data_IF_295945660176
#
_entry.id   IF_295945660176
#
_cell.length_a   1.000
_cell.length_b   1.000
_cell.length_c   1.000
_cell.angle_alpha   90.00
_cell.angle_beta   90.00
_cell.angle_gamma   90.00
#
_symmetry.space_group_name_H-M   'P 1'
#
loop_
_entity.id
_entity.type
_entity.pdbx_description
1 polymer ?
#
# COMPACT_ATOMS: atom_id res chain seq x y z
N UNK A 1 6.38 -33.55 67.62
CA UNK A 1 7.46 -32.96 67.48
C UNK A 1 8.19 -31.82 66.22
N UNK A 2 7.70 -31.00 66.08
CA UNK A 2 8.58 -30.33 66.82
C UNK A 2 9.34 -29.18 65.56
N UNK A 3 9.84 -28.02 65.11
CA UNK A 3 9.79 -26.92 65.28
C UNK A 3 9.83 -25.96 64.31
N UNK A 4 8.83 -24.86 64.41
CA UNK A 4 9.22 -23.25 64.34
C UNK A 4 10.27 -22.39 63.53
N UNK A 5 10.66 -21.66 63.01
CA UNK A 5 9.22 -20.48 63.39
C UNK A 5 9.74 -18.89 62.85
N UNK A 6 9.13 -18.15 62.47
CA UNK A 6 9.62 -16.76 62.05
C UNK A 6 9.12 -16.23 61.16
N UNK A 7 8.27 -14.91 60.75
CA UNK A 7 8.21 -13.86 61.84
C UNK A 7 7.16 -12.70 60.96
N UNK A 8 6.07 -12.10 61.84
CA UNK A 8 5.39 -11.32 61.31
C UNK A 8 6.08 -9.58 61.72
N UNK A 9 5.83 -8.88 60.38
CA UNK A 9 6.21 -7.33 61.52
C UNK A 9 5.07 -6.86 60.62
N UNK A 10 4.47 -5.92 61.04
CA UNK A 10 3.40 -5.21 60.15
C UNK A 10 3.95 -3.87 60.33
N UNK A 11 3.28 -2.81 59.13
CA UNK A 11 3.25 -1.76 59.05
C UNK A 11 1.79 -0.89 58.83
N UNK A 12 1.45 -0.22 59.70
CA UNK A 12 0.05 1.08 59.31
C UNK A 12 1.40 2.33 58.77
N UNK A 13 0.47 2.87 57.96
CA UNK A 13 0.43 3.94 58.00
C UNK A 13 -0.88 4.42 56.67
N UNK A 14 -1.40 5.49 56.91
CA UNK A 14 -2.47 6.08 56.51
C UNK A 14 -1.75 7.17 55.37
N UNK A 15 -2.62 7.32 54.32
CA UNK A 15 -2.19 8.71 53.22
C UNK A 15 -3.06 8.49 51.97
N UNK A 16 -3.89 9.23 52.09
CA UNK A 16 -4.44 10.21 50.99
C UNK A 16 -4.42 9.87 49.67
N UNK A 17 -5.60 9.57 48.63
CA UNK A 17 -5.98 9.88 47.61
C UNK A 17 -5.73 11.59 47.08
N UNK A 18 -4.43 11.77 45.63
CA UNK A 18 -4.59 12.91 45.12
C UNK A 18 -4.15 12.96 43.58
N UNK A 19 -5.13 12.88 42.61
CA UNK A 19 -4.93 13.90 41.66
C UNK A 19 -4.26 14.03 40.82
N UNK A 20 -3.67 12.94 39.79
CA UNK A 20 -2.70 12.86 38.89
C UNK A 20 -2.88 14.14 37.24
N UNK A 21 -3.13 15.41 37.71
CA UNK A 21 -3.51 16.28 36.69
C UNK A 21 -2.33 18.13 36.79
N UNK A 22 -1.49 17.38 37.41
CA UNK A 22 -0.39 18.60 37.66
C UNK A 22 1.18 18.28 37.65
N UNK A 23 1.25 17.24 35.94
CA UNK A 23 3.24 17.22 35.93
C UNK A 23 3.33 17.80 34.03
N UNK A 24 2.18 19.10 33.84
CA UNK A 24 2.20 19.57 32.08
C UNK A 24 2.05 20.56 32.07
N UNK A 25 2.90 21.53 32.95
CA UNK A 25 2.81 23.17 32.97
C UNK A 25 3.94 24.18 33.10
N UNK A 26 4.84 23.09 33.18
CA UNK A 26 5.97 24.42 33.46
C UNK A 26 7.69 24.56 32.65
N UNK A 27 7.34 24.55 31.58
CA UNK A 27 8.72 24.80 31.01
C UNK A 27 8.50 25.48 29.42
N UNK A 28 7.76 26.72 29.27
CA UNK A 28 8.36 28.00 28.14
C UNK A 28 7.82 29.06 28.56
N UNK A 29 8.97 29.79 29.36
CA UNK A 29 8.92 31.51 29.31
C UNK A 29 10.81 31.71 29.93
N UNK A 30 11.46 32.12 28.29
CA UNK A 30 12.39 33.23 28.64
C UNK A 30 12.83 33.58 27.62
N UNK A 31 12.55 34.24 27.21
CA UNK A 31 13.15 35.47 26.15
C UNK A 31 12.37 36.46 26.30
N UNK A 32 13.23 37.63 26.92
CA UNK A 32 12.40 38.96 27.28
C UNK A 32 13.67 39.91 26.06
N UNK A 33 12.73 40.55 24.76
CA UNK A 33 13.41 41.51 23.97
C UNK A 33 12.96 42.87 24.63
N UNK A 34 14.45 43.33 24.47
CA UNK A 34 14.24 44.96 24.96
C UNK A 34 13.43 45.91 24.18
N UNK A 35 13.15 46.71 24.46
CA UNK A 35 12.34 47.99 23.32
C UNK A 35 13.67 48.88 23.13
N UNK A 36 13.32 49.78 22.25
CA UNK A 36 14.39 50.63 21.88
C UNK A 36 14.33 52.28 22.31
N UNK A 37 15.40 52.91 22.83
CA UNK A 37 15.52 53.99 23.20
C UNK A 37 15.16 55.33 22.29
N UNK A 38 14.29 56.24 23.11
CA UNK A 38 13.37 57.37 22.06
C UNK A 38 14.83 58.58 22.31
N UNK A 39 15.11 59.13 20.65
CA UNK A 39 16.09 60.13 20.72
C UNK A 39 14.87 61.69 20.56
N UNK A 40 15.43 62.22 21.53
CA UNK A 40 15.11 64.09 21.74
C UNK A 40 14.83 65.11 20.20
N UNK A 41 13.58 65.09 20.06
CA UNK A 41 13.85 66.43 18.60
C UNK A 41 13.70 67.40 19.44
N UNK A 42 14.18 68.52 18.88
CA UNK A 42 14.21 70.14 19.56
C UNK A 42 13.50 70.70 18.56
N UNK A 43 12.38 71.94 18.89
CA UNK A 43 11.01 72.61 17.84
C UNK A 43 12.62 73.39 17.13
N UNK A 44 11.87 73.52 15.59
CA UNK A 44 11.89 74.57 14.42
C UNK A 44 11.46 74.57 13.53
N UNK A 45 10.46 75.78 13.65
CA UNK A 45 9.25 76.29 12.63
C UNK A 45 9.94 76.44 11.54
N UNK A 46 9.19 76.07 10.12
CA UNK A 46 8.86 76.83 9.15
C UNK A 46 9.03 75.30 8.04
N UNK A 47 7.50 75.07 7.62
CA UNK A 47 7.07 75.01 6.21
C UNK A 47 5.60 74.90 6.09
N UNK A 48 4.94 75.79 5.97
CA UNK A 48 3.79 76.01 5.83
C UNK A 48 3.07 75.43 3.89
N UNK A 49 3.87 75.27 3.16
CA UNK A 49 3.46 75.26 2.33
C UNK A 49 3.84 73.39 1.12
N UNK A 50 4.78 72.82 1.73
CA UNK A 50 5.05 71.79 1.72
C UNK A 50 4.19 70.06 1.80
N UNK A 51 3.24 70.70 2.90
CA UNK A 51 2.32 69.41 3.62
C UNK A 51 0.96 69.38 2.70
N UNK A 52 0.49 70.36 1.37
CA UNK A 52 -0.57 70.47 1.14
C UNK A 52 -0.35 69.70 -0.36
N UNK A 53 0.83 70.05 -0.73
CA UNK A 53 1.04 69.19 -2.19
C UNK A 53 2.12 67.52 -1.87
N UNK A 54 2.60 67.53 -0.92
CA UNK A 54 2.48 66.04 -0.08
C UNK A 54 1.04 65.53 -0.26
N UNK A 55 -0.07 65.85 0.18
CA UNK A 55 -1.16 65.38 0.51
C UNK A 55 -1.80 64.89 -1.00
N UNK A 56 -1.78 65.66 -2.15
CA UNK A 56 -2.51 65.38 -3.51
C UNK A 56 -1.53 65.03 -4.40
N UNK A 57 -0.16 64.48 -3.64
CA UNK A 57 0.46 63.55 -4.25
C UNK A 57 0.08 61.87 -3.97
N UNK A 58 0.50 61.81 -2.75
CA UNK A 58 -0.13 60.94 -1.91
C UNK A 58 -1.36 60.25 -2.15
N UNK A 59 -2.82 60.91 -2.21
CA UNK A 59 -4.24 60.56 -2.45
C UNK A 59 -3.93 60.20 -4.20
N UNK A 60 -3.48 61.08 -5.26
CA UNK A 60 -3.08 60.34 -6.08
C UNK A 60 -2.62 58.75 -6.82
N UNK A 61 -1.51 58.86 -5.92
CA UNK A 61 -0.70 57.64 -5.77
C UNK A 61 -1.90 56.47 -4.92
N UNK A 62 -2.24 56.11 -3.61
CA UNK A 62 -3.47 55.64 -3.78
C UNK A 62 -4.43 55.36 -4.54
N UNK A 63 -4.99 56.30 -5.21
CA UNK A 63 -5.75 56.06 -6.53
C UNK A 63 -5.12 55.02 -7.51
N UNK A 64 -4.39 55.15 -7.82
CA UNK A 64 -3.37 54.99 -8.88
C UNK A 64 -3.22 53.25 -8.33
N UNK A 65 -2.96 52.53 -7.22
CA UNK A 65 -2.76 51.90 -6.32
C UNK A 65 -3.79 50.90 -6.29
N UNK A 66 -5.29 51.79 -6.05
CA UNK A 66 -6.76 50.82 -5.90
C UNK A 66 -6.99 50.83 -7.54
N UNK A 67 -6.78 51.10 -8.56
CA UNK A 67 -7.35 51.12 -9.87
C UNK A 67 -6.02 50.07 -9.98
N UNK A 68 -5.24 49.82 -9.89
CA UNK A 68 -4.02 48.63 -9.88
C UNK A 68 -4.62 47.29 -9.51
N UNK A 69 -5.15 47.58 -8.36
CA UNK A 69 -5.40 46.40 -7.15
C UNK A 69 -7.09 46.21 -7.74
N UNK A 70 -8.03 46.80 -8.14
CA UNK A 70 -9.52 46.58 -9.18
C UNK A 70 -8.66 46.04 -10.36
N UNK A 71 -7.65 45.97 -11.09
CA UNK A 71 -7.65 45.06 -12.14
C UNK A 71 -6.67 44.02 -12.07
N UNK A 72 -6.08 43.91 -10.59
CA UNK A 72 -5.42 42.69 -10.01
C UNK A 72 -6.27 41.98 -9.20
N UNK A 73 -7.55 42.29 -9.03
CA UNK A 73 -8.82 41.72 -8.64
C UNK A 73 -9.68 41.30 -9.84
N UNK A 74 -10.06 42.19 -10.89
CA UNK A 74 -10.62 41.47 -12.35
C UNK A 74 -9.84 40.31 -12.86
N UNK A 75 -8.33 40.38 -13.15
CA UNK A 75 -7.71 39.22 -13.26
C UNK A 75 -7.62 38.12 -12.50
N UNK A 76 -8.31 38.03 -11.45
CA UNK A 76 -9.01 36.95 -10.56
C UNK A 76 -10.13 36.54 -11.14
N UNK A 77 -10.78 36.91 -11.89
CA UNK A 77 -11.84 35.99 -12.82
C UNK A 77 -11.36 35.35 -13.75
N UNK A 78 -10.37 35.84 -14.35
CA UNK A 78 -9.68 35.31 -15.27
C UNK A 78 -8.80 33.80 -14.58
N UNK A 79 -7.92 34.06 -14.10
CA UNK A 79 -6.92 32.88 -13.17
C UNK A 79 -8.33 32.05 -13.16
N UNK A 80 -9.22 32.46 -12.22
CA UNK A 80 -10.49 31.40 -11.56
C UNK A 80 -10.67 31.04 -12.59
N UNK A 81 -11.31 31.33 -13.53
CA UNK A 81 -11.88 30.53 -15.00
C UNK A 81 -10.91 29.58 -15.57
N UNK A 82 -9.33 30.00 -15.56
CA UNK A 82 -8.30 29.20 -16.08
C UNK A 82 -8.03 28.24 -15.37
N UNK A 83 -8.16 28.34 -14.19
CA UNK A 83 -8.02 26.85 -13.02
C UNK A 83 -9.37 26.19 -13.19
N UNK A 84 -10.19 27.04 -13.22
CA UNK A 84 -11.91 25.78 -13.71
C UNK A 84 -11.73 25.40 -14.65
N UNK A 85 -11.43 26.34 -15.47
CA UNK A 85 -11.17 25.48 -17.04
C UNK A 85 -10.13 23.81 -17.46
N UNK A 86 -9.13 24.28 -16.31
CA UNK A 86 -7.76 23.70 -16.18
C UNK A 86 -8.27 22.54 -15.55
N UNK A 87 -8.85 22.58 -14.12
CA UNK A 87 -9.99 21.25 -13.47
C UNK A 87 -10.58 20.55 -13.63
N UNK A 88 -11.14 21.64 -14.95
CA UNK A 88 -12.50 20.89 -15.63
C UNK A 88 -11.79 20.06 -17.11
N UNK A 89 -11.01 20.44 -17.52
CA UNK A 89 -9.75 19.53 -18.09
C UNK A 89 -9.07 18.39 -17.46
N UNK A 90 -8.79 18.76 -16.78
CA UNK A 90 -8.56 18.19 -15.21
C UNK A 90 -9.62 16.94 -15.12
N UNK A 91 -10.32 17.31 -14.60
CA UNK A 91 -11.78 16.45 -14.51
C UNK A 91 -12.14 15.56 -16.32
N UNK A 92 -11.90 16.06 -17.07
CA UNK A 92 -12.31 15.43 -18.16
C UNK A 92 -11.55 14.59 -18.80
N UNK A 93 -10.13 14.43 -18.24
CA UNK A 93 -9.11 13.78 -18.85
C UNK A 93 -9.00 13.15 -17.72
N UNK A 94 -9.78 12.65 -16.52
CA UNK A 94 -10.22 11.83 -15.48
C UNK A 94 -11.31 11.02 -15.93
N UNK A 95 -11.99 11.05 -16.72
CA UNK A 95 -13.24 10.30 -17.46
C UNK A 95 -12.44 9.06 -18.71
N UNK A 96 -10.87 8.83 -18.77
CA UNK A 96 -10.47 8.06 -19.15
C UNK A 96 -9.26 7.28 -17.93
N UNK A 97 -9.29 7.54 -16.89
CA UNK A 97 -8.61 7.02 -15.47
C UNK A 97 -8.71 5.31 -16.42
N UNK A 98 -7.37 4.99 -16.60
CA UNK A 98 -6.59 3.39 -16.84
C UNK A 98 -5.72 2.91 -15.91
N UNK A 99 -6.70 2.38 -14.84
CA UNK A 99 -6.27 1.97 -13.65
C UNK A 99 -5.72 0.15 -14.00
N UNK A 100 -4.49 0.06 -13.58
CA UNK A 100 -4.23 -1.78 -13.44
C UNK A 100 -4.50 -2.03 -11.92
N UNK A 101 -5.21 -2.97 -11.65
CA UNK A 101 -5.56 -3.19 -10.42
C UNK A 101 -4.64 -4.46 -10.04
N UNK A 102 -3.53 -4.72 -9.44
CA UNK A 102 -2.83 -5.65 -9.39
C UNK A 102 -2.98 -6.39 -8.05
N UNK A 103 -4.10 -5.98 -7.38
CA UNK A 103 -4.87 -7.05 -5.84
C UNK A 103 -6.40 -6.93 -6.04
N UNK A 104 -6.26 -7.89 -6.78
CA UNK A 104 -7.79 -8.34 -6.95
C UNK A 104 -8.17 -9.64 -7.47
N UNK A 105 -9.36 -10.18 -6.32
CA UNK A 105 -9.64 -11.99 -6.45
C UNK A 105 -10.79 -12.07 -7.66
N UNK A 106 -10.76 -13.48 -7.83
CA UNK A 106 -11.80 -14.47 -8.17
C UNK A 106 -11.93 -15.16 -7.11
N UNK A 107 -13.40 -15.43 -6.97
CA UNK A 107 -13.60 -16.84 -6.14
C UNK A 107 -14.68 -17.50 -7.62
N UNK A 108 -14.17 -18.15 -8.21
CA UNK A 108 -14.62 -19.46 -8.65
C UNK A 108 -15.84 -20.44 -8.56
N UNK A 109 -16.96 -20.78 -8.40
CA UNK A 109 -17.67 -21.19 -7.55
C UNK A 109 -17.17 -22.71 -7.24
N UNK A 110 -16.51 -23.04 -8.01
CA UNK A 110 -15.81 -24.63 -7.63
C UNK A 110 -14.94 -24.67 -6.31
N UNK A 111 -14.37 -23.46 -6.39
CA UNK A 111 -13.45 -22.89 -5.27
C UNK A 111 -14.34 -22.65 -3.79
N UNK A 112 -15.00 -21.90 -3.99
CA UNK A 112 -15.69 -21.36 -3.14
C UNK A 112 -17.12 -22.42 -2.53
N UNK A 113 -17.57 -23.39 -3.62
CA UNK A 113 -18.13 -24.82 -2.87
C UNK A 113 -17.09 -25.68 -1.89
N UNK A 114 -15.82 -25.61 -2.10
CA UNK A 114 -15.11 -26.74 -1.74
C UNK A 114 -14.34 -25.68 -0.41
N UNK A 115 -14.71 -24.55 -0.39
CA UNK A 115 -13.99 -24.06 1.21
C UNK A 115 -15.51 -23.85 1.87
N UNK A 116 -16.56 -23.57 1.24
CA UNK A 116 -17.79 -24.38 1.71
C UNK A 116 -18.14 -25.67 2.64
N UNK A 117 -18.05 -26.48 1.71
CA UNK A 117 -17.68 -28.26 2.13
C UNK A 117 -16.79 -28.25 3.45
N UNK A 118 -15.58 -27.38 3.41
CA UNK A 118 -15.06 -27.59 4.88
C UNK A 118 -14.76 -26.77 5.69
N UNK A 119 -15.72 -26.15 5.67
CA UNK A 119 -16.36 -25.12 6.75
C UNK A 119 -15.36 -23.55 6.86
N UNK A 120 -14.34 -23.25 5.42
CA UNK A 120 -13.56 -22.66 5.56
C UNK A 120 -14.33 -21.12 4.94
N UNK A 121 -15.20 -21.06 4.81
CA UNK A 121 -16.22 -20.14 4.21
C UNK A 121 -16.45 -19.15 5.40
N UNK A 122 -16.18 -19.22 6.26
CA UNK A 122 -16.64 -18.40 7.70
C UNK A 122 -14.83 -17.80 8.06
N UNK A 123 -13.73 -18.19 7.57
CA UNK A 123 -12.27 -17.38 7.77
C UNK A 123 -12.66 -16.14 6.69
N UNK A 124 -13.54 -15.52 6.30
CA UNK A 124 -13.39 -14.31 5.08
C UNK A 124 -13.15 -13.19 6.46
N UNK A 125 -13.47 -11.74 5.68
CA UNK A 125 -13.45 -11.13 6.29
C UNK A 125 -15.22 -10.76 7.24
N UNK A 126 -15.59 -10.27 8.23
CA UNK A 126 -16.54 -10.10 8.49
C UNK A 126 -17.41 -12.10 8.74
N UNK A 127 -16.54 -12.90 9.09
CA UNK A 127 -17.00 -14.17 9.03
C UNK A 127 -17.57 -14.80 7.96
N UNK A 128 -17.29 -14.40 7.07
CA UNK A 128 -18.19 -14.82 5.51
C UNK A 128 -17.17 -14.50 4.30
N UNK A 129 -16.78 -15.36 3.69
CA UNK A 129 -16.47 -16.04 1.96
C UNK A 129 -17.34 -14.44 1.00
N UNK A 130 -16.66 -13.37 0.21
CA UNK A 130 -18.05 -13.12 -0.40
C UNK A 130 -17.91 -13.70 -1.24
N UNK A 131 -19.27 -13.58 -2.30
CA UNK A 131 -19.78 -14.03 -3.46
C UNK A 131 -19.15 -12.94 -4.29
N UNK A 132 -18.64 -13.96 -5.69
CA UNK A 132 -17.65 -13.09 -6.53
C UNK A 132 -18.62 -13.55 -8.01
N UNK A 133 -18.38 -12.69 -8.76
CA UNK A 133 -18.78 -13.24 -10.81
C UNK A 133 -18.27 -11.64 -11.23
N UNK A 134 -17.73 -12.29 -12.48
CA UNK A 134 -17.01 -11.68 -13.50
C UNK A 134 -18.09 -9.79 -13.81
N UNK A 135 -19.60 -10.31 -13.65
CA UNK A 135 -20.31 -9.12 -14.26
C UNK A 135 -20.23 -8.22 -12.99
N UNK A 136 -19.95 -8.44 -11.98
CA UNK A 136 -20.10 -7.30 -10.79
C UNK A 136 -18.84 -6.68 -10.78
N UNK A 137 -17.70 -8.09 -10.40
CA UNK A 137 -16.55 -7.52 -10.46
C UNK A 137 -16.17 -6.38 -12.08
N UNK A 138 -16.36 -6.35 -13.18
CA UNK A 138 -16.52 -5.25 -14.65
C UNK A 138 -17.09 -4.04 -13.86
N UNK A 139 -18.29 -4.18 -14.01
CA UNK A 139 -19.37 -3.18 -13.47
C UNK A 139 -18.37 -2.31 -12.00
N UNK A 140 -18.10 -2.80 -11.11
CA UNK A 140 -17.41 -2.10 -10.47
C UNK A 140 -15.88 -1.65 -11.02
N UNK A 141 -14.73 -2.04 -12.00
CA UNK A 141 -14.18 -2.03 -12.32
C UNK A 141 -14.09 -0.29 -13.41
N UNK A 142 -15.31 -0.62 -13.80
CA UNK A 142 -16.00 0.09 -14.39
C UNK A 142 -16.00 1.96 -13.80
N UNK A 143 -16.84 1.45 -12.28
CA UNK A 143 -16.87 2.79 -11.84
C UNK A 143 -15.86 3.53 -11.28
N UNK A 144 -14.65 2.26 -10.81
CA UNK A 144 -13.33 2.62 -10.07
C UNK A 144 -12.38 3.11 -11.37
N UNK A 145 -12.57 3.42 -12.82
CA UNK A 145 -11.83 3.69 -13.52
C UNK A 145 -10.63 2.65 -13.83
N UNK A 146 -10.96 1.34 -13.75
CA UNK A 146 -9.71 0.31 -13.68
C UNK A 146 -10.11 -0.34 -14.93
N UNK A 147 -9.21 -0.49 -15.78
CA UNK A 147 -8.67 -0.78 -17.37
C UNK A 147 -8.50 -2.42 -16.78
N UNK A 148 -7.71 -2.47 -16.07
CA UNK A 148 -7.51 -4.34 -16.37
C UNK A 148 -7.50 -4.86 -14.78
N UNK A 149 -7.55 -5.72 -14.40
CA UNK A 149 -7.21 -6.42 -13.13
C UNK A 149 -6.72 -7.55 -13.15
N UNK A 150 -5.93 -8.09 -12.15
CA UNK A 150 -5.05 -8.79 -12.09
C UNK A 150 -5.58 -9.91 -11.38
N UNK A 151 -6.30 -11.11 -11.84
CA UNK A 151 -7.00 -11.61 -10.40
C UNK A 151 -6.55 -12.89 -10.07
N UNK A 152 -6.28 -13.26 -8.80
CA UNK A 152 -6.21 -14.12 -8.28
C UNK A 152 -7.01 -15.30 -6.61
N UNK A 153 -6.99 -16.18 -6.11
CA UNK A 153 -7.37 -16.46 -5.22
C UNK A 153 -6.68 -16.29 -4.11
N UNK A 154 -7.96 -15.41 -2.78
CA UNK A 154 -6.60 -14.81 -2.00
C UNK A 154 -6.49 -16.18 -0.93
N UNK A 155 -6.07 -15.72 0.53
CA UNK A 155 -5.96 -16.71 1.35
C UNK A 155 -6.93 -17.49 1.37
N UNK A 156 -6.88 -18.98 2.02
CA UNK A 156 -6.67 -19.87 1.88
C UNK A 156 -5.44 -20.19 0.97
N UNK A 157 -5.42 -19.67 -0.58
CA UNK A 157 -4.95 -20.26 -1.52
C UNK A 157 -5.45 -21.85 -1.53
N UNK A 158 -4.79 -22.66 -2.83
CA UNK A 158 -4.76 -23.77 -3.22
C UNK A 158 -4.42 -24.83 -2.38
N UNK A 159 -3.45 -24.46 -1.44
CA UNK A 159 -3.51 -25.86 -0.36
C UNK A 159 -4.12 -25.52 0.75
N UNK A 160 -4.84 -26.53 0.82
CA UNK A 160 -6.43 -26.60 1.88
C UNK A 160 -6.11 -27.47 3.31
N UNK A 161 -5.76 -26.98 4.59
CA UNK A 161 -6.01 -27.70 5.85
C UNK A 161 -6.88 -30.05 5.43
N UNK A 162 -6.07 -30.88 5.38
CA UNK A 162 -6.19 -32.38 5.13
C UNK A 162 -5.95 -32.23 3.48
N UNK A 163 -5.83 -31.72 2.64
CA UNK A 163 -5.30 -31.91 1.52
C UNK A 163 -4.20 -32.74 1.13
N UNK A 164 -4.18 -34.13 0.29
CA UNK A 164 -3.28 -34.12 0.12
C UNK A 164 -2.59 -33.41 -1.03
N UNK A 165 -1.32 -33.26 -1.61
CA UNK A 165 -0.37 -32.83 -2.27
C UNK A 165 -0.95 -33.44 -3.79
N UNK A 166 -1.53 -34.44 -3.81
CA UNK A 166 -2.60 -34.43 -5.28
C UNK A 166 -3.59 -33.44 -5.42
N UNK A 167 -4.65 -33.71 -4.76
CA UNK A 167 -5.55 -32.76 -4.18
C UNK A 167 -5.38 -31.21 -4.31
N UNK A 168 -4.70 -30.87 -3.79
CA UNK A 168 -3.94 -29.28 -3.64
C UNK A 168 -3.70 -28.92 -5.13
N UNK A 169 -2.57 -30.10 -5.81
CA UNK A 169 -2.02 -29.91 -7.29
C UNK A 169 -2.98 -29.47 -8.22
N UNK A 170 -4.27 -30.66 -7.96
CA UNK A 170 -5.55 -30.58 -8.30
C UNK A 170 -6.48 -29.21 -8.71
N UNK A 171 -6.54 -28.98 -7.43
CA UNK A 171 -7.19 -27.58 -7.37
C UNK A 171 -6.40 -26.51 -7.57
N UNK A 172 -5.23 -26.07 -7.63
CA UNK A 172 -4.58 -25.20 -8.41
C UNK A 172 -4.55 -24.97 -9.26
N UNK A 173 -4.97 -26.22 -10.30
CA UNK A 173 -4.38 -26.40 -11.87
C UNK A 173 -5.82 -25.91 -12.12
N UNK A 174 -6.80 -26.03 -11.47
CA UNK A 174 -8.38 -26.07 -11.76
C UNK A 174 -8.81 -23.71 -11.30
N UNK A 175 -8.07 -23.63 -10.74
CA UNK A 175 -8.16 -22.23 -10.55
C UNK A 175 -7.13 -21.72 -10.96
N UNK A 176 -6.43 -22.06 -11.69
CA UNK A 176 -5.82 -21.56 -13.04
C UNK A 176 -5.67 -21.78 -14.04
N UNK A 177 -6.84 -22.26 -14.60
CA UNK A 177 -7.50 -22.97 -16.16
C UNK A 177 -8.97 -21.79 -15.45
N UNK A 178 -9.56 -21.41 -14.86
CA UNK A 178 -10.50 -20.80 -14.52
C UNK A 178 -10.19 -19.19 -14.67
N UNK A 179 -8.75 -18.63 -14.07
CA UNK A 179 -8.06 -17.85 -14.72
C UNK A 179 -7.56 -17.07 -15.99
N UNK A 180 -7.59 -18.31 -16.34
CA UNK A 180 -6.72 -18.25 -18.10
C UNK A 180 -8.28 -17.90 -18.45
N UNK A 181 -9.41 -18.89 -18.41
CA UNK A 181 -11.04 -18.90 -19.10
C UNK A 181 -11.48 -17.32 -18.87
N UNK A 182 -11.03 -16.64 -17.24
CA UNK A 182 -11.07 -14.97 -17.49
C UNK A 182 -10.89 -14.35 -18.39
N UNK A 183 -8.73 -14.70 -18.52
CA UNK A 183 -8.26 -13.70 -19.06
C UNK A 183 -8.55 -13.77 -20.92
N UNK A 184 -8.94 -14.96 -21.34
CA UNK A 184 -9.74 -15.45 -22.76
C UNK A 184 -11.22 -15.00 -23.20
N UNK A 185 -11.75 -14.95 -21.95
CA UNK A 185 -12.92 -14.33 -22.22
C UNK A 185 -13.16 -12.79 -22.29
N UNK A 186 -12.84 -11.87 -21.09
CA UNK A 186 -12.39 -10.84 -21.37
C UNK A 186 -11.48 -10.32 -21.29
N UNK A 187 -11.04 -10.12 -22.13
CA UNK A 187 -9.28 -9.85 -23.09
C UNK A 187 -8.80 -7.87 -22.85
N UNK A 188 -8.02 -8.31 -21.87
CA UNK A 188 -7.73 -6.55 -21.86
C UNK A 188 -8.16 -6.24 -20.22
N UNK A 189 -9.35 -6.71 -20.17
CA UNK A 189 -10.46 -6.02 -18.40
C UNK A 189 -10.03 -6.92 -17.67
N UNK A 190 -9.67 -8.52 -17.88
CA UNK A 190 -9.03 -9.40 -16.79
C UNK A 190 -7.64 -9.85 -17.19
N UNK A 191 -6.78 -10.08 -16.21
CA UNK A 191 -5.97 -11.12 -16.65
C UNK A 191 -5.82 -11.72 -14.90
N UNK A 192 -4.38 -12.88 -15.29
CA UNK A 192 -4.30 -13.06 -13.81
C UNK A 192 -2.94 -13.80 -13.64
N UNK A 193 -2.95 -13.62 -11.26
CA UNK A 193 -1.76 -14.43 -11.52
C UNK A 193 -2.03 -15.79 -11.12
N UNK A 194 -1.01 -16.79 -11.51
CA UNK A 194 -1.75 -18.06 -11.38
C UNK A 194 -1.10 -17.96 -9.55
N UNK A 195 -2.02 -19.00 -8.72
CA UNK A 195 -2.08 -20.15 -7.82
C UNK A 195 -1.02 -21.26 -7.31
N UNK A 196 0.37 -21.20 -7.13
CA UNK A 196 0.76 -22.03 -6.51
C UNK A 196 0.50 -23.29 -5.22
N UNK A 197 1.49 -24.22 -4.99
CA UNK A 197 0.62 -25.14 -3.94
C UNK A 197 1.81 -25.02 -2.87
N UNK A 198 2.75 -24.46 -2.53
CA UNK A 198 3.72 -24.20 -1.67
C UNK A 198 3.32 -24.53 -0.46
N UNK A 199 3.79 -25.65 0.44
CA UNK A 199 5.37 -26.22 0.40
C UNK A 199 5.81 -27.40 -0.28
N UNK A 200 4.48 -27.80 -1.48
CA UNK A 200 4.80 -29.13 -2.50
C UNK A 200 5.72 -28.00 -3.47
N UNK A 201 7.18 -28.10 -3.42
CA UNK A 201 7.90 -27.40 -4.68
C UNK A 201 7.96 -27.85 -5.92
N UNK A 202 7.74 -29.54 -5.51
CA UNK A 202 7.75 -29.86 -6.92
C UNK A 202 6.32 -29.43 -8.06
N UNK A 203 4.66 -29.54 -7.41
CA UNK A 203 3.65 -29.35 -7.58
C UNK A 203 3.62 -27.98 -8.23
N UNK A 204 4.74 -27.02 -7.11
CA UNK A 204 4.55 -25.52 -7.73
C UNK A 204 5.35 -25.52 -8.77
N UNK A 205 6.74 -25.76 -8.97
CA UNK A 205 7.52 -25.59 -10.29
C UNK A 205 7.02 -26.22 -11.55
N UNK A 206 6.44 -27.36 -11.31
CA UNK A 206 5.46 -27.89 -12.62
C UNK A 206 4.16 -26.73 -12.94
N UNK A 207 3.25 -26.31 -12.01
CA UNK A 207 2.48 -25.70 -12.56
C UNK A 207 2.91 -24.19 -12.71
N UNK A 208 3.68 -23.20 -12.17
CA UNK A 208 4.42 -21.91 -12.53
C UNK A 208 4.58 -22.15 -13.93
N UNK A 209 5.43 -23.42 -14.30
CA UNK A 209 5.91 -23.77 -15.55
C UNK A 209 4.72 -23.36 -16.47
N UNK A 210 3.88 -24.40 -16.51
CA UNK A 210 2.47 -24.47 -17.27
C UNK A 210 1.63 -23.15 -17.44
N UNK A 211 1.33 -22.59 -16.04
CA UNK A 211 0.86 -21.37 -16.25
C UNK A 211 1.81 -19.99 -16.41
N UNK A 212 2.92 -20.38 -16.91
CA UNK A 212 3.42 -18.72 -17.30
C UNK A 212 3.89 -19.01 -18.65
N UNK A 213 4.12 -20.39 -19.28
CA UNK A 213 4.77 -20.63 -20.49
C UNK A 213 2.99 -21.01 -21.33
N UNK A 214 2.19 -21.52 -20.77
CA UNK A 214 0.60 -22.22 -21.43
C UNK A 214 -0.28 -21.33 -21.38
N UNK A 215 -0.79 -21.03 -20.42
CA UNK A 215 -1.79 -20.38 -19.97
C UNK A 215 -1.52 -18.81 -20.17
N UNK A 216 0.00 -18.14 -20.20
CA UNK A 216 0.26 -17.37 -20.38
C UNK A 216 -0.29 -15.99 -19.05
N UNK A 217 -0.07 -16.66 -17.91
CA UNK A 217 -0.53 -16.34 -16.87
C UNK A 217 0.59 -14.67 -16.63
N UNK A 218 -0.31 -13.83 -16.17
CA UNK A 218 0.94 -12.86 -15.67
C UNK A 218 2.26 -12.51 -14.93
N UNK A 219 1.82 -13.58 -13.88
CA UNK A 219 2.98 -13.74 -12.91
C UNK A 219 2.32 -14.67 -11.41
N UNK A 220 2.67 -14.67 -10.80
CA UNK A 220 2.36 -15.72 -9.64
C UNK A 220 2.27 -15.41 -8.52
N UNK A 221 1.15 -15.70 -7.78
CA UNK A 221 0.62 -15.29 -6.43
C UNK A 221 1.15 -16.02 -5.48
N UNK A 222 1.64 -15.97 -4.77
CA UNK A 222 2.10 -16.54 -3.23
C UNK A 222 1.46 -16.10 -1.94
N UNK A 223 1.13 -16.92 -1.16
CA UNK A 223 1.26 -16.60 0.31
C UNK A 223 2.39 -16.20 0.62
N UNK A 224 2.45 -15.29 1.84
CA UNK A 224 3.62 -15.04 2.36
C UNK A 224 4.07 -16.00 3.46
N UNK A 225 4.08 -17.04 3.92
CA UNK A 225 3.91 -17.84 4.28
C UNK A 225 2.81 -19.19 3.80
N UNK A 226 3.32 -20.55 3.67
CA UNK A 226 2.52 -21.66 3.55
C UNK A 226 2.93 -22.33 4.81
N UNK A 227 2.11 -22.94 5.40
CA UNK A 227 2.30 -23.69 6.86
C UNK A 227 3.32 -23.19 7.83
N UNK A 228 3.40 -21.82 7.43
CA UNK A 228 4.44 -21.33 8.63
C UNK A 228 5.72 -21.06 8.24
N UNK A 229 5.88 -21.56 6.82
CA UNK A 229 7.40 -21.70 6.02
C UNK A 229 7.34 -20.44 5.07
N UNK A 230 8.28 -19.59 5.41
CA UNK A 230 8.09 -18.50 4.63
C UNK A 230 9.11 -18.51 3.20
N UNK A 231 8.68 -17.61 2.15
CA UNK A 231 9.31 -17.99 1.23
C UNK A 231 11.28 -17.51 0.62
N UNK A 232 11.80 -17.87 1.81
CA UNK A 232 13.19 -17.68 2.01
C UNK A 232 14.20 -19.12 2.40
N UNK A 233 13.46 -19.95 2.68
CA UNK A 233 13.36 -21.39 2.49
C UNK A 233 14.25 -21.79 1.35
N UNK A 234 15.65 -22.53 1.53
CA UNK A 234 16.23 -22.96 0.66
C UNK A 234 15.41 -24.23 -0.44
N UNK A 235 14.53 -24.81 0.29
CA UNK A 235 13.70 -26.23 -0.27
C UNK A 235 13.00 -25.03 -1.00
N UNK A 236 12.84 -24.14 -1.16
CA UNK A 236 12.16 -23.20 -2.30
C UNK A 236 12.88 -22.94 -3.27
N UNK A 237 13.88 -23.32 -3.46
CA UNK A 237 15.32 -22.61 -4.29
C UNK A 237 14.70 -22.91 -5.69
N UNK A 238 14.45 -23.90 -6.16
CA UNK A 238 13.57 -24.76 -7.29
C UNK A 238 12.96 -23.92 -8.19
N UNK A 239 12.05 -23.33 -7.35
CA UNK A 239 10.70 -22.81 -7.65
C UNK A 239 11.05 -21.00 -7.96
N UNK A 240 11.82 -20.96 -7.36
CA UNK A 240 12.52 -19.23 -7.22
C UNK A 240 13.81 -19.44 -8.89
N UNK A 241 14.26 -20.35 -8.86
CA UNK A 241 15.13 -20.68 -9.97
C UNK A 241 14.64 -20.32 -11.51
N UNK A 242 13.32 -21.22 -11.49
CA UNK A 242 12.05 -21.62 -12.38
C UNK A 242 11.34 -20.04 -12.90
N UNK A 243 11.26 -19.42 -11.51
CA UNK A 243 10.25 -18.48 -11.80
C UNK A 243 11.75 -16.90 -12.14
N UNK A 244 12.40 -17.11 -11.65
CA UNK A 244 13.79 -16.14 -12.01
C UNK A 244 14.04 -16.24 -13.56
N UNK A 245 14.21 -17.47 -13.85
CA UNK A 245 14.67 -17.39 -15.36
C UNK A 245 13.79 -16.73 -16.74
N UNK A 246 12.27 -16.82 -15.83
CA UNK A 246 11.03 -16.32 -16.45
C UNK A 246 11.05 -14.87 -16.06
N UNK A 247 11.78 -14.37 -15.27
CA UNK A 247 11.68 -12.74 -15.15
C UNK A 247 9.87 -12.59 -14.31
N UNK A 248 9.74 -13.68 -13.98
CA UNK A 248 8.42 -13.88 -13.18
C UNK A 248 8.00 -12.64 -12.03
N UNK A 249 6.89 -12.01 -12.27
CA UNK A 249 6.42 -11.17 -11.01
C UNK A 249 5.71 -12.19 -10.11
N UNK A 250 6.25 -11.75 -8.81
CA UNK A 250 5.57 -12.24 -8.17
C UNK A 250 4.65 -11.65 -7.09
N UNK A 251 3.57 -11.82 -6.43
CA UNK A 251 2.67 -11.04 -5.88
C UNK A 251 2.58 -11.56 -4.69
N UNK A 252 2.76 -11.10 -3.14
CA UNK A 252 2.80 -12.07 -2.16
C UNK A 252 1.38 -11.11 -1.15
N UNK A 253 0.32 -11.84 -1.51
CA UNK A 253 -0.11 -11.77 -0.69
C UNK A 253 0.03 -12.42 1.05
N UNK A 254 -0.80 -11.79 1.98
CA UNK A 254 -0.58 -12.19 3.50
C UNK A 254 -1.40 -13.39 3.65
N UNK A 255 -0.60 -14.05 5.17
CA UNK A 255 -1.72 -15.46 5.66
C UNK A 255 -1.90 -15.10 7.03
N UNK A 256 -2.80 -15.90 7.53
CA UNK A 256 -2.97 -16.35 8.96
C UNK A 256 -1.16 -16.48 9.36
N UNK A 257 -0.95 -15.77 10.67
CA UNK A 257 0.34 -15.95 11.22
C UNK A 257 0.51 -17.61 12.06
N UNK A 258 1.44 -18.47 11.51
CA UNK A 258 1.33 -20.14 12.40
C UNK A 258 1.55 -19.35 13.95
N UNK A 259 1.02 -20.23 14.77
CA UNK A 259 2.12 -20.25 16.32
C UNK A 259 1.62 -19.31 17.02
N UNK A 260 1.00 -17.97 16.31
CA UNK A 260 0.11 -16.69 17.23
C UNK A 260 -0.85 -17.83 18.00
N UNK A 261 -0.95 -16.95 19.65
CA UNK A 261 -1.91 -17.04 20.32
C UNK A 261 -3.67 -16.71 19.64
N UNK A 262 -4.89 -17.86 18.96
CA UNK A 262 -6.03 -17.29 18.76
C UNK A 262 -6.60 -15.51 19.61
N UNK A 263 -6.54 -14.79 18.88
CA UNK A 263 -7.20 -13.24 19.02
C UNK A 263 -8.67 -12.83 18.80
N UNK A 264 -9.62 -12.48 19.47
CA UNK A 264 -10.65 -12.15 18.95
C UNK A 264 -10.56 -11.14 18.20
N UNK A 265 -9.73 -10.38 17.63
CA UNK A 265 -9.12 -9.06 16.81
C UNK A 265 -8.70 -10.47 15.37
N UNK A 266 -9.70 -9.89 14.18
CA UNK A 266 -9.38 -10.82 12.95
C UNK A 266 -7.90 -10.54 12.70
N UNK A 267 -7.48 -11.71 12.04
CA UNK A 267 -6.24 -11.43 11.43
C UNK A 267 -5.86 -10.13 10.09
N UNK A 268 -7.03 -10.44 9.34
CA UNK A 268 -6.91 -8.97 8.51
C UNK A 268 -6.82 -7.70 9.07
N UNK A 269 -7.19 -7.39 10.33
CA UNK A 269 -6.86 -6.10 10.87
C UNK A 269 -5.45 -5.60 11.40
N UNK A 270 -4.43 -6.95 11.49
CA UNK A 270 -3.07 -6.18 12.22
C UNK A 270 -2.33 -7.05 11.32
N UNK A 271 -2.43 -8.67 12.10
CA UNK A 271 -1.45 -9.45 11.50
C UNK A 271 -1.28 -10.36 10.23
N UNK A 272 -1.71 -9.69 9.04
CA UNK A 272 -1.89 -9.96 7.40
C UNK A 272 -0.75 -8.98 7.21
N UNK A 273 -0.94 -7.41 7.91
CA UNK A 273 0.14 -6.82 7.50
C UNK A 273 1.56 -7.17 7.94
N UNK A 274 1.36 -8.10 9.49
CA UNK A 274 2.80 -8.58 10.13
C UNK A 274 3.36 -9.44 9.26
N UNK A 275 2.29 -10.41 8.84
CA UNK A 275 2.85 -11.13 7.61
C UNK A 275 3.80 -11.39 6.91
N UNK A 276 3.13 -9.97 5.60
CA UNK A 276 4.03 -9.53 4.74
C UNK A 276 5.02 -8.89 5.00
N UNK A 277 5.10 -8.25 6.30
CA UNK A 277 6.29 -7.75 6.61
C UNK A 277 7.64 -8.78 7.23
N UNK A 278 6.48 -9.70 7.87
CA UNK A 278 7.91 -10.53 7.80
C UNK A 278 8.26 -11.21 6.55
N UNK A 279 7.66 -11.85 5.78
CA UNK A 279 8.36 -12.15 4.45
C UNK A 279 9.08 -11.22 3.67
N UNK A 280 8.98 -10.02 3.68
CA UNK A 280 9.91 -8.84 3.33
C UNK A 280 11.71 -9.21 3.62
N UNK A 281 10.90 -9.21 5.47
CA UNK A 281 12.48 -9.63 6.36
C UNK A 281 13.03 -10.53 5.79
N UNK A 282 12.35 -12.09 6.05
CA UNK A 282 13.26 -12.97 5.81
C UNK A 282 13.64 -13.30 4.10
N UNK A 283 12.83 -12.55 3.55
CA UNK A 283 13.75 -12.86 2.09
C UNK A 283 15.32 -12.21 2.11
N UNK A 284 15.03 -10.59 2.44
CA UNK A 284 16.06 -9.91 2.23
C UNK A 284 17.45 -11.01 3.62
N UNK A 285 16.91 -10.58 4.49
CA UNK A 285 17.75 -11.54 5.48
C UNK A 285 18.47 -12.95 5.05
N UNK A 286 18.03 -13.77 3.95
CA UNK A 286 18.44 -15.03 3.49
C UNK A 286 19.01 -15.04 2.11
N UNK A 287 19.11 -13.68 1.52
CA UNK A 287 19.29 -13.19 0.66
C UNK A 287 18.27 -13.46 -0.81
N UNK A 288 17.67 -13.63 -0.73
CA UNK A 288 16.74 -14.17 -1.51
C UNK A 288 16.65 -13.13 -3.19
N UNK A 289 16.36 -12.21 -2.85
CA UNK A 289 16.36 -11.22 -3.46
C UNK A 289 17.49 -10.92 -4.49
N UNK A 290 18.94 -11.04 -3.71
CA UNK A 290 19.71 -10.51 -4.81
C UNK A 290 20.83 -12.29 -5.21
N UNK A 291 19.98 -13.27 -4.90
CA UNK A 291 20.28 -14.39 -5.21
C UNK A 291 19.29 -14.75 -6.83
N UNK A 292 17.97 -14.00 -6.71
CA UNK A 292 17.52 -14.35 -7.49
C UNK A 292 17.08 -12.89 -8.37
N UNK A 293 17.85 -12.21 -9.14
CA UNK A 293 17.51 -10.90 -9.10
C UNK A 293 16.52 -10.37 -10.33
N UNK A 294 15.89 -11.42 -11.13
CA UNK A 294 15.28 -10.64 -12.54
C UNK A 294 13.87 -11.12 -11.44
N UNK A 295 13.30 -11.90 -10.47
CA UNK A 295 11.95 -11.85 -10.34
C UNK A 295 11.68 -10.56 -9.35
N UNK A 296 10.41 -10.14 -9.89
CA UNK A 296 9.67 -8.43 -9.52
C UNK A 296 9.00 -9.06 -8.17
N UNK A 297 8.77 -8.74 -6.97
CA UNK A 297 8.28 -8.82 -6.21
C UNK A 297 7.05 -7.96 -5.90
N UNK A 298 5.77 -7.91 -6.01
CA UNK A 298 4.89 -6.62 -5.58
C UNK A 298 3.98 -7.60 -4.01
N UNK A 299 4.24 -6.50 -3.04
CA UNK A 299 4.35 -7.06 -1.58
C UNK A 299 2.55 -6.18 -1.04
N UNK A 300 1.79 -7.02 -0.39
CA UNK A 300 -0.02 -6.54 -0.36
C UNK A 300 0.65 -6.00 0.26
N UNK A 301 -1.04 -4.50 0.03
CA UNK A 301 -1.24 -4.06 1.18
C UNK A 301 -0.07 -2.91 1.78
N UNK A 302 0.34 -2.16 0.81
CA UNK A 302 1.67 -1.40 0.84
C UNK A 302 2.91 -2.12 1.73
N UNK A 303 3.31 -3.53 1.55
CA UNK A 303 4.26 -4.43 2.00
C UNK A 303 4.06 -4.16 3.37
N UNK A 304 2.98 -3.86 3.93
CA UNK A 304 2.58 -4.16 5.50
C UNK A 304 3.47 -2.91 6.18
N UNK A 305 3.81 -3.11 7.38
CA UNK A 305 5.09 -2.62 8.06
C UNK A 305 6.17 -1.98 7.36
N UNK A 306 6.65 -2.90 6.40
CA UNK A 306 7.50 -2.70 6.17
C UNK A 306 8.28 -1.40 5.68
N UNK A 307 7.67 -0.44 5.17
CA UNK A 307 8.13 0.82 4.72
C UNK A 307 8.28 2.03 6.03
N UNK A 308 7.30 1.75 7.18
CA UNK A 308 7.66 2.06 8.23
C UNK A 308 8.16 2.09 8.90
N UNK A 309 9.05 0.54 9.16
CA UNK A 309 9.67 -0.51 9.86
C UNK A 309 11.29 -0.28 9.06
N UNK A 310 11.32 0.01 7.86
CA UNK A 310 12.78 -0.40 7.12
C UNK A 310 13.79 0.07 7.32
N UNK A 311 13.90 1.13 8.04
CA UNK A 311 15.55 1.68 8.57
C UNK A 311 16.13 0.76 9.90
N UNK A 312 14.53 0.40 10.88
CA UNK A 312 14.48 -0.33 12.18
C UNK A 312 15.13 -1.72 11.65
N UNK A 313 14.17 -2.45 10.36
CA UNK A 313 14.36 -3.51 9.96
C UNK A 313 16.20 -4.24 9.85
N UNK A 314 16.30 -2.69 8.64
CA UNK A 314 18.00 -3.01 8.11
C UNK A 314 18.71 -3.02 8.76
N UNK A 315 18.58 -1.94 10.65
CA UNK A 315 19.91 -1.96 11.51
C UNK A 315 19.66 -3.29 12.32
N UNK A 316 18.36 -4.22 12.69
CA UNK A 316 17.86 -5.15 13.42
C UNK A 316 18.83 -6.34 12.62
N UNK A 317 18.87 -6.33 11.03
CA UNK A 317 19.37 -7.90 10.41
C UNK A 317 20.95 -7.23 10.57
N UNK A 318 21.35 -6.54 10.49
CA UNK A 318 22.78 -6.14 10.63
C UNK A 318 23.21 -6.09 11.84
N UNK A 319 22.69 -6.30 13.14
CA UNK A 319 23.18 -6.63 14.43
C UNK A 319 23.15 -8.23 14.42
N UNK A 320 21.94 -8.45 13.79
CA UNK A 320 21.65 -10.55 13.89
C UNK A 320 22.72 -11.27 13.00
N UNK A 321 23.01 -10.58 11.84
CA UNK A 321 23.76 -11.27 10.80
C UNK A 321 24.91 -11.03 10.55
N UNK A 322 25.67 -9.50 10.94
CA UNK A 322 27.32 -8.95 10.61
C UNK A 322 26.97 -8.22 9.14
N UNK A 323 25.77 -8.51 8.23
CA UNK A 323 25.85 -7.29 7.33
C UNK A 323 26.02 -6.66 7.37
N UNK A 324 26.21 -5.49 6.65
CA UNK A 324 25.58 -3.69 6.58
C UNK A 324 24.06 -3.31 6.01
N UNK A 325 23.92 -2.83 7.26
CA UNK A 325 22.30 -2.26 7.43
C UNK A 325 22.00 -1.55 5.89
N UNK A 326 22.99 -1.06 5.05
CA UNK A 326 22.72 -0.24 4.22
C UNK A 326 22.43 -1.37 3.13
N UNK A 327 22.89 -2.78 3.00
CA UNK A 327 22.83 -3.61 2.01
C UNK A 327 21.46 -4.18 2.39
N UNK A 328 20.75 -4.67 3.48
CA UNK A 328 19.77 -4.68 3.71
C UNK A 328 18.43 -3.85 3.37
N UNK A 329 19.04 -2.37 3.79
CA UNK A 329 17.84 -1.38 3.35
C UNK A 329 18.27 -1.03 1.49
N UNK A 330 19.59 -1.18 0.70
CA UNK A 330 19.21 -1.64 -0.30
C UNK A 330 17.99 -2.80 -1.10
N UNK A 331 18.17 -3.88 -0.72
CA UNK A 331 17.54 -5.37 -1.08
C UNK A 331 15.83 -4.70 -0.38
N UNK A 332 15.66 -4.37 0.87
CA UNK A 332 14.52 -3.76 0.74
C UNK A 332 13.87 -2.86 0.19
N UNK A 333 14.17 -2.18 -0.36
CA UNK A 333 13.85 -0.91 -1.75
C UNK A 333 13.95 -1.65 -3.07
N UNK A 334 13.84 -2.63 -3.17
CA UNK A 334 13.59 -3.43 -4.30
C UNK A 334 12.23 -3.97 -4.69
N UNK A 335 11.58 -4.39 -3.33
CA UNK A 335 10.21 -4.49 -3.48
C UNK A 335 9.57 -3.12 -4.07
N UNK A 336 8.42 -3.67 -4.98
CA UNK A 336 7.15 -3.12 -5.37
C UNK A 336 5.82 -3.68 -4.30
N UNK A 337 5.19 -2.28 -4.05
CA UNK A 337 4.09 -2.31 -3.44
C UNK A 337 2.23 -2.46 -3.77
N UNK A 338 1.72 -2.89 -3.77
CA UNK A 338 0.03 -1.91 -4.06
C UNK A 338 -0.10 -1.11 -2.96
N UNK A 339 -1.20 -0.58 -3.15
CA UNK A 339 -2.54 0.82 -2.60
C UNK A 339 -2.96 -0.13 -1.76
N UNK A 340 -3.65 -1.38 -2.00
CA UNK A 340 -4.53 -1.86 -1.33
C UNK A 340 -4.76 -2.13 -0.13
N UNK A 341 -6.13 -0.82 -0.32
CA UNK A 341 -6.56 -0.75 1.50
C UNK A 341 -5.38 0.45 2.34
N UNK A 342 -4.15 0.67 2.00
CA UNK A 342 -3.35 0.92 2.32
C UNK A 342 -2.80 2.86 1.75
N UNK A 343 -3.92 3.55 0.79
CA UNK A 343 -3.25 4.85 0.84
C UNK A 343 -3.92 5.99 2.09
N UNK A 344 -4.06 6.01 2.98
CA UNK A 344 -3.90 6.54 4.23
C UNK A 344 -3.48 7.84 4.36
N UNK A 345 -4.04 8.92 4.95
CA UNK A 345 -2.91 10.15 5.14
C UNK A 345 -1.58 9.77 5.59
N UNK A 346 -1.38 8.57 6.24
CA UNK A 346 -0.07 7.83 7.60
C UNK A 346 0.63 7.27 6.14
N UNK A 347 0.09 6.11 5.88
CA UNK A 347 0.71 5.18 5.29
C UNK A 347 1.17 5.43 3.86
N UNK A 348 0.44 6.34 2.86
CA UNK A 348 1.05 6.19 1.85
C UNK A 348 2.48 7.34 1.73
N UNK A 349 2.34 8.39 2.98
CA UNK A 349 3.07 9.43 2.86
C UNK A 349 4.71 8.65 2.64
N UNK A 350 4.21 7.68 4.48
CA UNK A 350 5.33 6.89 4.75
C UNK A 350 5.92 5.91 3.89
N UNK A 351 4.98 5.13 3.09
CA UNK A 351 5.75 4.14 1.81
C UNK A 351 6.42 4.82 0.83
N UNK A 352 6.18 6.02 0.21
CA UNK A 352 6.72 6.99 -0.42
C UNK A 352 8.25 7.45 -0.18
N UNK A 353 8.01 7.58 1.27
CA UNK A 353 9.26 7.85 1.87
C UNK A 353 10.65 7.37 2.01
N UNK A 354 10.02 6.15 1.82
CA UNK A 354 11.12 4.72 2.22
C UNK A 354 11.04 4.04 0.81
N UNK A 355 9.84 4.07 -0.01
CA UNK A 355 10.60 3.47 -1.37
C UNK A 355 10.09 4.55 -2.67
N UNK A 356 9.50 5.07 -3.69
CA UNK A 356 9.44 6.01 -4.07
C UNK A 356 8.25 5.73 -4.65
N UNK A 357 7.38 6.83 -5.62
CA UNK A 357 6.25 6.64 -6.25
C UNK A 357 6.80 5.40 -7.33
N UNK A 358 8.18 5.53 -7.88
CA UNK A 358 7.79 4.12 -8.95
C UNK A 358 8.18 2.91 -8.56
N UNK A 359 7.60 2.55 -7.21
CA UNK A 359 7.71 1.22 -6.80
C UNK A 359 6.24 0.15 -6.38
N UNK A 360 4.91 1.98 -6.40
CA UNK A 360 3.58 1.43 -6.01
C UNK A 360 2.97 1.05 -7.31
N UNK A 361 2.29 0.31 -6.80
CA UNK A 361 0.98 -0.22 -7.89
C UNK A 361 -0.05 0.16 -7.20
N UNK A 362 -1.39 0.45 -8.43
CA UNK A 362 -2.16 0.33 -7.54
C UNK A 362 -3.07 -1.18 -7.24
N UNK A 363 -3.94 -1.52 -6.34
CA UNK A 363 -4.47 -2.44 -6.09
C UNK A 363 -5.91 -2.36 -5.00
N UNK A 364 -6.75 -2.75 -5.36
CA UNK A 364 -8.02 -2.87 -4.58
C UNK A 364 -8.41 -3.36 -3.52
N UNK A 365 -8.27 -4.59 -3.43
CA UNK A 365 -8.44 -5.91 -2.64
C UNK A 365 -9.85 -6.67 -3.10
N UNK A 366 -10.28 -5.96 -3.61
CA UNK A 366 -11.87 -6.47 -4.37
C UNK A 366 -12.07 -7.97 -4.54
N UNK A 367 -12.70 -9.08 -4.02
CA UNK A 367 -14.22 -8.36 -3.36
C UNK A 367 -13.97 -8.28 -1.59
N UNK A 368 -12.85 -8.54 -0.99
CA UNK A 368 -12.65 -8.81 0.22
C UNK A 368 -12.42 -7.35 0.90
N UNK A 369 -12.14 -6.69 0.74
CA UNK A 369 -12.20 -5.48 0.98
C UNK A 369 -13.74 -4.57 0.50
N UNK A 370 -14.71 -4.37 1.52
CA UNK A 370 -16.21 -3.56 1.33
C UNK A 370 -15.73 -2.28 0.21
N UNK A 371 -16.85 -1.97 -0.56
CA UNK A 371 -16.50 -1.10 -1.61
C UNK A 371 -16.65 0.37 -1.07
N UNK A 372 -17.01 0.40 -0.11
CA UNK A 372 -16.97 1.93 0.45
C UNK A 372 -15.75 2.28 1.21
N UNK A 373 -14.83 0.90 1.46
CA UNK A 373 -13.31 1.35 1.90
C UNK A 373 -12.43 1.67 0.93
N UNK A 374 -12.65 0.78 -0.55
CA UNK A 374 -12.09 1.03 -1.82
C UNK A 374 -12.03 2.50 -2.64
N UNK A 375 -13.06 2.70 -2.46
CA UNK A 375 -13.81 3.44 -3.06
C UNK A 375 -12.94 5.02 -2.05
N UNK A 376 -12.85 4.87 -0.83
CA UNK A 376 -12.48 6.07 -0.02
C UNK A 376 -11.21 6.21 -0.36
N UNK A 377 -10.66 4.80 0.13
CA UNK A 377 -8.65 4.67 -0.55
C UNK A 377 -8.51 5.27 -1.53
N UNK A 378 -9.06 4.94 -2.65
CA UNK A 378 -9.10 5.16 -3.60
C UNK A 378 -8.90 6.71 -4.01
N UNK A 379 -10.31 7.44 -3.48
CA UNK A 379 -10.09 9.01 -3.41
C UNK A 379 -9.00 9.79 -2.86
N UNK A 380 -8.49 8.70 -1.72
CA UNK A 380 -7.38 9.82 -0.92
C UNK A 380 -5.76 9.30 -1.66
N UNK A 381 -5.79 7.96 -1.98
CA UNK A 381 -4.62 8.09 -3.49
C UNK A 381 -4.66 8.91 -4.48
N UNK A 382 -5.76 9.05 -4.92
CA UNK A 382 -6.09 10.48 -5.85
C UNK A 382 -5.94 11.80 -5.64
N UNK A 383 -6.35 11.76 -4.36
CA UNK A 383 -6.24 13.47 -3.81
C UNK A 383 -4.88 13.60 -3.01
N UNK A 384 -4.20 12.34 -2.99
CA UNK A 384 -2.82 12.93 -2.38
C UNK A 384 -1.59 13.17 -3.62
N UNK A 385 -1.73 12.60 -4.91
CA UNK A 385 -1.47 12.84 -6.23
C UNK A 385 -1.60 13.71 -6.99
N UNK A 386 -2.78 14.60 -6.83
CA UNK A 386 -3.46 15.53 -7.27
C UNK A 386 -2.87 16.68 -7.95
N UNK A 387 -1.50 17.26 -7.61
CA UNK A 387 -0.33 17.99 -8.12
C UNK A 387 0.80 17.57 -8.56
N UNK A 388 0.80 16.09 -8.78
CA UNK A 388 2.08 15.32 -9.54
C UNK A 388 1.30 14.10 -10.54
N UNK A 389 0.76 14.90 -12.00
CA UNK A 389 -0.04 14.22 -12.20
C UNK A 389 1.02 12.79 -12.57
N UNK A 390 2.36 12.48 -13.19
CA UNK A 390 3.06 11.75 -13.28
C UNK A 390 3.38 10.84 -12.48
N UNK A 391 3.50 10.95 -11.03
CA UNK A 391 3.23 9.90 -10.02
C UNK A 391 1.51 9.46 -10.16
N UNK A 392 0.67 10.46 -10.25
CA UNK A 392 -0.73 9.57 -10.50
C UNK A 392 -0.45 8.43 -11.46
N UNK A 393 -0.35 8.43 -12.45
CA UNK A 393 -0.03 8.03 -13.79
C UNK A 393 0.89 7.02 -13.34
N UNK A 394 1.77 6.84 -12.57
CA UNK A 394 3.04 5.94 -12.16
C UNK A 394 2.38 4.77 -11.60
N UNK A 395 1.60 5.54 -10.22
CA UNK A 395 1.01 4.56 -9.43
C UNK A 395 -0.06 3.69 -10.43
N UNK A 396 -1.32 4.11 -10.70
CA UNK A 396 -2.39 3.77 -11.16
C UNK A 396 -2.27 2.99 -12.23
N UNK A 397 -1.08 3.13 -13.01
CA UNK A 397 -1.12 2.62 -14.08
C UNK A 397 0.29 2.33 -14.62
N UNK A 398 1.72 2.97 -15.12
CA UNK A 398 2.86 2.65 -15.44
C UNK A 398 3.58 2.00 -14.95
N UNK A 399 3.39 1.69 -13.71
CA UNK A 399 4.56 0.81 -12.53
C UNK A 399 4.17 -0.32 -12.51
N UNK A 400 2.83 -0.98 -12.99
CA UNK A 400 2.02 -1.97 -12.79
C UNK A 400 2.17 -2.76 -14.52
N UNK A 401 2.22 -1.93 -15.67
CA UNK A 401 2.49 -2.03 -16.55
C UNK A 401 4.30 -2.30 -17.44
N UNK A 402 4.81 -1.78 -16.42
CA UNK A 402 5.98 -2.38 -16.36
C UNK A 402 6.75 -3.49 -15.72
N UNK A 403 6.17 -3.25 -14.29
CA UNK A 403 6.42 -5.12 -13.85
C UNK A 403 6.00 -6.46 -14.65
N UNK A 404 4.77 -6.12 -15.02
CA UNK A 404 3.96 -7.06 -15.96
C UNK A 404 4.49 -7.32 -17.50
N UNK A 405 4.92 -6.44 -17.32
CA UNK A 405 5.76 -6.07 -19.11
C UNK A 405 4.62 -6.68 -20.07
N UNK A 406 5.35 -7.91 -21.17
CA UNK A 406 4.39 -7.87 -22.10
C UNK A 406 3.10 -8.83 -21.84
N UNK A 407 3.16 -9.42 -20.33
CA UNK A 407 2.50 -10.38 -20.08
C UNK A 407 0.86 -9.81 -20.06
N UNK A 408 1.18 -8.61 -20.46
CA UNK A 408 -0.12 -7.74 -20.05
C UNK A 408 -0.96 -7.74 -21.39
N UNK A 409 -0.10 -7.67 -22.71
CA UNK A 409 -0.46 -7.04 -23.98
C UNK A 409 -0.78 -8.03 -24.83
N UNK A 410 -1.05 -9.38 -24.83
CA UNK A 410 -0.83 -10.54 -25.64
C UNK A 410 -2.57 -10.52 -26.00
N UNK A 411 -3.51 -10.01 -26.32
CA UNK A 411 -4.53 -10.30 -27.24
C UNK A 411 -5.20 -8.66 -27.79
N UNK A 412 -4.46 -7.43 -27.34
CA UNK A 412 -5.04 -6.14 -28.12
C UNK A 412 -3.87 -6.61 -29.80
N UNK A 413 -3.44 -7.56 -29.82
CA UNK A 413 -2.67 -7.44 -31.71
C UNK A 413 -3.35 -9.01 -32.27
N UNK A 414 -4.79 -9.10 -31.79
CA UNK A 414 -5.26 -10.01 -32.49
C UNK A 414 -6.33 -9.63 -33.22
N UNK A 415 -6.75 -8.14 -32.80
CA UNK A 415 -8.27 -7.96 -33.39
C UNK A 415 -7.97 -6.62 -34.31
N UNK A 416 -6.57 -6.55 -34.84
CA UNK A 416 -6.71 -5.49 -36.61
C UNK A 416 -6.17 -6.24 -37.22
#
# INVERSE_FOLDING_TARGET
>A
MGVQDGANMGLQEEGDVQDYDAMALRSVSRYKVQPPVPLALSRGRAAGNMYTIRYILGAALLIILAVVWKNITTSSSVRTFSRELELKNIAATRTTVQRIDTHAYFLPPFYYDTLKRMGLDKEGPLNSMPKWNAKDHLAFMDKLGIETAILSISSPGARLPDHTLQEARTLAREVNNYGHMMAVTYPGRLQFFASLVLPDVEGSVEEAIRALDTLEAAGVALLANSEGWYLDRPEFDPLMEVLNSRGATIFVHPHSLLGTLKLEVPPFVVDFLLDTTRAAATLVMNNVTARFPNLKWILGHSGGFMPFAGYRIGSALSLVTGESAESFLRELRRFYVDTAVSSSPSALPSTIAFLTTEQLTFGSDYPFAPNMVIERETAQLDTFLKLELDSWHQINHHNAARVLGSRLNHRRKKLH
#
